data_IF_822314521069
#
_entry.id   IF_822314521069
#
_cell.length_a   1.000
_cell.length_b   1.000
_cell.length_c   1.000
_cell.angle_alpha   90.00
_cell.angle_beta   90.00
_cell.angle_gamma   90.00
#
_symmetry.space_group_name_H-M   'P 1'
#
loop_
_entity.id
_entity.type
_entity.pdbx_description
1 polymer ?
#
# COMPACT_ATOMS: atom_id res chain seq x y z
N UNK A 1 -5.49 5.84 -16.32
CA UNK A 1 -5.49 6.87 -15.25
C UNK A 1 -5.29 5.58 -14.12
N UNK A 2 -4.65 5.85 -13.10
CA UNK A 2 -4.24 4.56 -11.93
C UNK A 2 -5.59 4.87 -11.11
N UNK A 3 -5.70 3.14 -11.12
CA UNK A 3 -6.49 3.08 -9.96
C UNK A 3 -6.86 3.81 -8.47
N UNK A 4 -7.44 4.40 -8.01
CA UNK A 4 -8.59 5.08 -6.93
C UNK A 4 -7.86 4.61 -5.59
N UNK A 5 -7.44 3.27 -5.53
CA UNK A 5 -7.19 3.12 -4.30
C UNK A 5 -5.50 3.50 -4.03
N UNK A 6 -4.40 3.70 -4.67
CA UNK A 6 -3.29 3.98 -4.65
C UNK A 6 -3.18 5.96 -4.68
N UNK A 7 -4.32 6.37 -5.40
CA UNK A 7 -4.16 8.00 -4.82
C UNK A 7 -5.27 8.16 -3.58
N UNK A 8 -6.11 7.21 -3.29
CA UNK A 8 -6.19 7.32 -1.92
C UNK A 8 -5.15 7.00 -0.77
N UNK A 9 -4.19 5.78 -0.83
CA UNK A 9 -3.24 5.60 -0.12
C UNK A 9 -2.66 7.14 -0.11
N UNK A 10 -1.86 8.16 -1.03
CA UNK A 10 -1.04 8.51 -0.99
C UNK A 10 -1.77 10.03 -0.13
N UNK A 11 -2.95 10.22 -0.63
CA UNK A 11 -4.24 11.22 0.16
C UNK A 11 -3.77 10.98 2.17
N UNK A 12 -4.01 9.83 2.41
CA UNK A 12 -3.80 8.87 3.79
C UNK A 12 -2.06 9.47 4.22
N UNK A 13 -1.25 8.99 3.36
CA UNK A 13 0.31 8.69 3.65
C UNK A 13 0.60 10.63 3.93
N UNK A 14 0.33 11.62 2.73
CA UNK A 14 0.35 13.17 3.29
C UNK A 14 0.01 13.63 4.05
N UNK A 15 -1.33 13.32 4.97
CA UNK A 15 -1.70 12.98 6.00
C UNK A 15 -0.76 12.85 7.31
N UNK A 16 -0.22 11.29 6.86
CA UNK A 16 0.45 10.98 8.57
C UNK A 16 1.66 11.96 8.51
N UNK A 17 1.48 11.21 10.38
CA UNK A 17 2.84 12.16 10.60
C UNK A 17 4.46 11.20 10.09
N UNK A 18 5.01 11.92 10.06
CA UNK A 18 6.83 11.77 9.46
C UNK A 18 7.35 10.35 10.43
N UNK A 19 7.20 9.03 9.73
CA UNK A 19 7.75 7.79 10.82
C UNK A 19 6.61 6.88 10.46
N UNK A 20 5.50 6.70 9.30
CA UNK A 20 4.95 5.59 9.18
C UNK A 20 5.63 5.09 8.47
N UNK A 21 5.04 3.30 8.43
CA UNK A 21 5.97 2.35 7.91
C UNK A 21 4.95 1.68 7.27
N UNK A 22 5.71 0.63 6.35
CA UNK A 22 4.98 -0.43 5.78
C UNK A 22 5.45 -2.09 6.01
N UNK A 23 4.03 -2.68 6.51
CA UNK A 23 4.73 -4.06 7.42
C UNK A 23 4.10 -5.08 6.21
N UNK A 24 5.01 -6.19 5.42
CA UNK A 24 4.59 -7.00 4.59
C UNK A 24 4.00 -8.17 5.31
N UNK A 25 2.73 -8.37 4.78
CA UNK A 25 2.40 -9.94 5.94
C UNK A 25 2.36 -11.29 4.69
N UNK A 26 2.71 -11.99 4.93
CA UNK A 26 2.88 -12.93 4.17
C UNK A 26 1.74 -13.93 4.72
N UNK A 27 1.06 -13.85 4.48
CA UNK A 27 -0.69 -14.43 3.82
C UNK A 27 -1.28 -13.78 2.08
N UNK A 28 -2.06 -14.98 1.67
CA UNK A 28 -2.35 -15.05 0.59
C UNK A 28 -3.33 -13.78 0.77
N UNK A 29 -3.53 -13.38 -0.26
CA UNK A 29 -4.49 -12.80 -0.50
C UNK A 29 -5.28 -12.29 -2.06
N UNK A 30 -6.55 -11.81 -2.04
CA UNK A 30 -7.31 -11.44 -3.58
C UNK A 30 -7.60 -10.31 -4.27
N UNK A 31 -7.17 -9.53 -5.25
CA UNK A 31 -7.79 -8.43 -5.22
C UNK A 31 -8.27 -8.70 -6.70
N UNK A 32 -9.74 -7.95 -7.09
CA UNK A 32 -10.45 -7.93 -8.21
C UNK A 32 -9.49 -6.66 -9.50
N UNK A 33 -9.12 -7.43 -10.09
CA UNK A 33 -9.07 -6.20 -11.45
C UNK A 33 -10.05 -5.28 -12.12
N UNK A 34 -9.57 -4.03 -12.46
CA UNK A 34 -10.86 -3.87 -13.11
C UNK A 34 -11.60 -4.14 -14.92
N UNK A 35 -10.94 -5.24 -15.06
CA UNK A 35 -11.74 -6.13 -15.96
C UNK A 35 -12.16 -7.28 -15.17
N UNK A 36 -12.88 -7.26 -14.26
CA UNK A 36 -13.34 -8.27 -13.14
C UNK A 36 -12.49 -9.24 -12.68
N UNK A 37 -11.36 -9.89 -13.35
CA UNK A 37 -10.77 -10.78 -12.95
C UNK A 37 -10.44 -10.73 -11.41
N UNK A 38 -10.04 -11.46 -11.23
CA UNK A 38 -9.76 -11.93 -9.64
C UNK A 38 -8.11 -12.28 -9.76
N UNK A 39 -7.07 -11.35 -9.37
CA UNK A 39 -5.97 -11.94 -8.95
C UNK A 39 -5.27 -12.31 -7.78
N UNK A 40 -4.44 -12.90 -7.83
CA UNK A 40 -4.31 -13.88 -6.27
C UNK A 40 -2.90 -13.76 -5.84
N UNK A 41 -2.35 -12.80 -5.06
CA UNK A 41 -1.13 -12.70 -4.33
C UNK A 41 -0.69 -13.50 -3.10
N UNK A 42 0.67 -13.33 -2.92
CA UNK A 42 1.27 -14.77 -2.01
C UNK A 42 1.37 -13.79 -0.74
N UNK A 43 1.23 -12.81 -0.87
CA UNK A 43 1.26 -11.47 0.49
C UNK A 43 0.89 -10.41 0.06
N UNK A 44 0.46 -9.21 1.32
CA UNK A 44 -0.33 -8.22 1.07
C UNK A 44 0.76 -6.99 2.44
N UNK A 45 0.77 -5.84 1.89
CA UNK A 45 1.09 -4.84 2.41
C UNK A 45 0.00 -4.36 3.08
N UNK A 46 0.32 -3.47 4.64
CA UNK A 46 -0.54 -3.04 5.34
C UNK A 46 0.56 -1.15 5.82
N UNK A 47 0.22 -0.36 5.37
CA UNK A 47 0.23 1.00 6.17
C UNK A 47 0.17 0.91 7.69
N UNK A 48 1.12 1.00 8.11
CA UNK A 48 1.31 1.81 9.82
C UNK A 48 1.88 3.45 10.18
N UNK A 49 1.07 3.71 11.19
CA UNK A 49 1.25 4.96 11.59
C UNK A 49 2.86 5.48 12.62
N UNK A 50 3.24 6.09 12.83
CA UNK A 50 4.18 6.47 13.43
C UNK A 50 4.26 5.41 14.56
N UNK A 51 3.13 5.57 15.73
CA UNK A 51 2.56 4.97 16.95
C UNK A 51 2.51 3.54 16.62
N UNK A 52 2.83 3.12 15.74
CA UNK A 52 2.23 1.35 15.22
C UNK A 52 0.84 1.00 15.14
N UNK A 53 0.25 2.41 15.22
CA UNK A 53 -1.38 2.05 14.46
C UNK A 53 -1.53 1.39 13.30
N UNK A 54 -2.47 0.81 13.12
CA UNK A 54 -3.35 0.66 11.92
C UNK A 54 -3.92 1.43 10.91
N UNK A 55 -3.12 2.33 9.91
CA UNK A 55 -4.11 2.90 8.69
C UNK A 55 -5.12 2.14 8.05
N UNK A 56 -6.40 3.28 8.34
CA UNK A 56 -7.37 2.81 8.13
C UNK A 56 -7.52 2.75 6.18
N UNK A 57 -7.54 1.86 5.70
CA UNK A 57 -8.19 1.51 4.45
C UNK A 57 -6.18 1.29 3.48
N UNK A 58 -5.60 1.25 4.49
CA UNK A 58 -3.84 1.21 4.07
C UNK A 58 -3.89 -0.11 3.84
N UNK A 59 -4.06 -1.18 3.46
CA UNK A 59 -3.88 -2.37 2.63
C UNK A 59 -4.33 -2.62 1.55
N UNK A 60 -2.57 -2.92 0.84
CA UNK A 60 -2.41 -2.62 -0.33
C UNK A 60 -1.71 -4.32 -1.36
N UNK A 61 -1.57 -4.34 -2.27
CA UNK A 61 -0.78 -5.39 -2.96
C UNK A 61 0.62 -5.03 -3.67
N UNK A 62 0.62 -4.73 -3.78
CA UNK A 62 1.86 -3.70 -5.19
C UNK A 62 2.36 -2.92 -4.59
N UNK A 63 3.46 -2.84 -3.90
CA UNK A 63 4.32 -1.75 -3.98
C UNK A 63 4.94 -0.62 -4.13
N UNK A 64 5.31 -1.45 -5.71
CA UNK A 64 5.95 -0.22 -6.97
C UNK A 64 4.56 0.63 -7.15
N UNK A 65 3.43 0.18 -7.40
CA UNK A 65 2.41 0.65 -7.54
C UNK A 65 2.30 2.07 -6.70
N UNK A 66 2.63 1.76 -5.46
CA UNK A 66 2.76 2.77 -4.35
C UNK A 66 3.22 3.61 -4.56
N UNK A 67 4.93 3.70 -4.96
CA UNK A 67 5.90 4.08 -5.12
C UNK A 67 5.99 4.87 -6.29
N UNK A 68 5.76 4.27 -7.23
CA UNK A 68 4.97 5.59 -8.49
C UNK A 68 3.94 6.71 -8.22
N UNK A 69 3.15 6.14 -7.58
CA UNK A 69 2.09 7.23 -6.45
C UNK A 69 3.14 8.11 -6.09
N UNK A 70 3.66 7.70 -5.14
CA UNK A 70 4.46 8.56 -4.59
C UNK A 70 5.69 9.35 -4.74
N UNK A 71 5.62 9.06 -6.30
CA UNK A 71 7.20 9.53 -6.98
C UNK A 71 8.26 8.92 -6.50
N UNK A 72 8.67 7.71 -5.77
CA UNK A 72 9.98 7.50 -5.05
C UNK A 72 10.08 5.67 -5.69
N UNK A 73 11.14 5.36 -5.54
CA UNK A 73 11.54 4.08 -5.80
C UNK A 73 11.07 3.08 -5.16
N UNK A 74 10.45 1.72 -5.25
CA UNK A 74 10.03 1.16 -4.14
C UNK A 74 11.27 1.12 -3.64
N UNK A 75 12.20 0.89 -3.40
CA UNK A 75 13.48 -0.05 -2.38
C UNK A 75 13.10 1.20 -1.19
N UNK A 76 12.93 3.10 -1.85
CA UNK A 76 13.28 3.72 -0.98
C UNK A 76 12.40 3.68 0.11
N UNK A 77 10.86 3.27 -0.21
CA UNK A 77 9.76 2.82 0.63
C UNK A 77 10.46 2.51 2.03
N UNK A 78 9.26 2.27 3.39
CA UNK A 78 9.87 2.13 4.93
C UNK A 78 9.63 0.67 4.87
N UNK A 79 10.00 -0.24 4.56
CA UNK A 79 9.18 -1.55 4.76
C UNK A 79 9.82 -2.22 5.76
N UNK A 80 9.73 -2.85 6.42
CA UNK A 80 9.78 -3.41 7.82
C UNK A 80 9.07 -4.69 7.97
#
# INVERSE_FOLDING_TARGET
>A
MAFNHYAKLKRIIDALEPGWYIKRINRPTTAKTFRGETRFFNHYYRLYDVDGSEVKFGKFQQLDRLASVLGCDAYDLPVR
#
